data_IF_325079665467
#
_entry.id   IF_325079665467
#
_cell.length_a   1.000
_cell.length_b   1.000
_cell.length_c   1.000
_cell.angle_alpha   90.00
_cell.angle_beta   90.00
_cell.angle_gamma   90.00
#
_symmetry.space_group_name_H-M   'P 1'
#
loop_
_entity.id
_entity.type
_entity.pdbx_description
1 polymer ?
#
# COMPACT_ATOMS: atom_id res chain seq x y z
N UNK A 1 -9.03 -8.26 50.68
CA UNK A 1 -9.87 -9.08 50.08
C UNK A 1 -9.55 -9.31 48.78
N UNK A 2 -9.62 -10.61 48.52
CA UNK A 2 -9.02 -10.81 47.20
C UNK A 2 -10.30 -11.69 46.35
N UNK A 3 -10.35 -11.82 45.23
CA UNK A 3 -10.26 -12.45 44.01
C UNK A 3 -10.10 -12.56 42.77
N UNK A 4 -9.04 -13.41 42.13
CA UNK A 4 -8.66 -13.48 40.89
C UNK A 4 -9.21 -14.82 40.26
N UNK A 5 -9.96 -14.12 38.96
CA UNK A 5 -10.72 -15.05 38.08
C UNK A 5 -9.39 -16.43 37.17
N UNK A 6 -9.38 -17.34 38.07
CA UNK A 6 -8.62 -18.25 37.31
C UNK A 6 -8.91 -19.40 35.94
N UNK A 7 -8.56 -19.37 35.10
CA UNK A 7 -8.20 -20.07 33.84
C UNK A 7 -8.09 -21.84 34.17
N UNK A 8 -9.32 -22.83 33.67
CA UNK A 8 -8.58 -23.91 33.99
C UNK A 8 -7.89 -24.52 32.58
N UNK A 9 -6.86 -25.16 32.85
CA UNK A 9 -6.20 -25.88 32.04
C UNK A 9 -6.94 -27.69 32.41
N UNK A 10 -6.50 -28.03 31.52
CA UNK A 10 -6.73 -29.59 31.30
C UNK A 10 -8.11 -30.11 30.57
N UNK A 11 -7.68 -31.01 29.78
CA UNK A 11 -6.85 -32.15 29.76
C UNK A 11 -7.08 -32.98 28.12
N UNK A 12 -5.79 -33.07 27.68
CA UNK A 12 -6.30 -33.90 26.51
C UNK A 12 -5.77 -35.30 26.82
N UNK A 13 -6.39 -36.47 27.29
CA UNK A 13 -5.84 -37.73 27.45
C UNK A 13 -4.40 -38.29 26.61
N UNK A 14 -3.97 -38.93 27.19
CA UNK A 14 -3.19 -40.23 26.13
C UNK A 14 -3.68 -41.40 26.50
N UNK A 15 -3.72 -42.46 25.54
CA UNK A 15 -3.98 -43.86 25.44
C UNK A 15 -3.99 -44.43 23.90
N UNK A 16 -3.60 -45.04 23.41
CA UNK A 16 -4.09 -45.60 22.10
C UNK A 16 -4.84 -47.01 22.21
N UNK A 17 -5.77 -47.27 21.57
CA UNK A 17 -6.48 -48.79 21.27
C UNK A 17 -5.91 -49.50 19.95
N UNK A 18 -5.10 -50.63 19.83
CA UNK A 18 -4.79 -51.58 19.48
C UNK A 18 -5.32 -52.11 18.14
N UNK A 19 -4.91 -52.27 16.92
CA UNK A 19 -4.56 -53.12 15.54
C UNK A 19 -6.06 -54.26 15.90
N UNK A 20 -6.63 -54.06 14.58
CA UNK A 20 -7.24 -55.21 13.89
C UNK A 20 -6.79 -55.27 12.57
N UNK A 21 -5.91 -56.40 11.87
CA UNK A 21 -5.15 -55.94 10.62
C UNK A 21 -6.26 -57.17 10.08
N UNK A 22 -6.79 -56.63 9.30
CA UNK A 22 -7.48 -57.90 8.10
C UNK A 22 -7.68 -57.41 7.21
N UNK A 23 -6.76 -57.84 5.85
CA UNK A 23 -7.17 -58.44 4.68
C UNK A 23 -7.95 -56.86 3.97
N UNK A 24 -7.50 -56.86 2.87
CA UNK A 24 -8.33 -55.87 1.36
C UNK A 24 -6.56 -55.09 0.63
N UNK A 25 -6.64 -55.76 -0.52
CA UNK A 25 -5.94 -55.03 -1.79
C UNK A 25 -5.36 -53.50 -1.65
N UNK A 26 -4.37 -54.20 -2.48
CA UNK A 26 -3.16 -53.09 -2.76
C UNK A 26 -4.29 -51.95 -4.05
N UNK A 27 -4.10 -50.60 -3.57
CA UNK A 27 -4.09 -49.51 -4.27
C UNK A 27 -3.43 -48.56 -3.97
N UNK A 28 -1.91 -48.99 -4.62
CA UNK A 28 -1.00 -47.97 -4.51
C UNK A 28 -1.21 -46.86 -5.34
N UNK A 29 -2.20 -45.91 -4.55
CA UNK A 29 -2.56 -44.35 -4.93
C UNK A 29 -1.03 -43.55 -5.29
N UNK A 30 -0.81 -43.52 -6.15
CA UNK A 30 0.55 -42.66 -7.16
C UNK A 30 -0.29 -41.43 -7.04
N UNK A 31 -0.34 -40.46 -5.31
CA UNK A 31 -0.24 -39.41 -5.52
C UNK A 31 0.63 -38.68 -6.26
N UNK A 32 0.09 -38.34 -7.59
CA UNK A 32 0.88 -37.32 -8.53
C UNK A 32 0.41 -36.10 -7.85
N UNK A 33 1.65 -35.38 -6.36
CA UNK A 33 1.51 -34.08 -6.44
C UNK A 33 2.24 -33.33 -7.85
N UNK A 34 1.00 -33.01 -8.60
CA UNK A 34 1.12 -31.92 -9.18
C UNK A 34 1.21 -30.52 -8.20
N UNK A 35 2.54 -30.43 -8.35
CA UNK A 35 3.03 -28.80 -7.40
C UNK A 35 3.21 -28.23 -9.24
N UNK A 36 1.82 -27.37 -8.85
CA UNK A 36 1.76 -26.50 -10.10
C UNK A 36 2.66 -25.41 -9.47
N UNK A 37 3.29 -24.85 -10.46
CA UNK A 37 4.52 -23.97 -9.92
C UNK A 37 3.67 -22.91 -9.48
N UNK A 38 3.71 -22.42 -8.15
CA UNK A 38 3.59 -20.99 -7.69
C UNK A 38 3.71 -20.42 -7.93
N UNK A 39 2.82 -19.96 -9.16
CA UNK A 39 3.22 -18.27 -9.88
C UNK A 39 4.34 -17.38 -8.88
N UNK A 40 4.93 -17.15 -9.25
CA UNK A 40 6.05 -16.47 -8.59
C UNK A 40 4.82 -14.46 -8.48
N UNK A 41 4.38 -15.06 -6.89
CA UNK A 41 3.48 -13.51 -6.62
C UNK A 41 4.60 -12.45 -6.96
N UNK A 42 3.96 -11.24 -7.83
CA UNK A 42 4.91 -10.61 -8.70
C UNK A 42 5.29 -9.91 -7.29
N UNK A 43 6.52 -9.42 -7.44
CA UNK A 43 7.22 -8.60 -6.36
C UNK A 43 6.29 -7.57 -5.66
N UNK A 44 5.66 -7.48 -3.97
CA UNK A 44 4.57 -6.27 -3.96
C UNK A 44 5.83 -5.49 -3.37
N UNK A 45 5.55 -4.43 -3.93
CA UNK A 45 5.98 -2.91 -3.44
C UNK A 45 5.23 -2.94 -1.91
N UNK A 46 6.74 -3.15 -1.09
CA UNK A 46 6.57 -2.46 0.20
C UNK A 46 6.31 -0.67 0.10
N UNK A 47 5.51 -0.08 1.06
CA UNK A 47 5.66 0.83 1.42
C UNK A 47 6.58 1.16 2.78
N UNK A 48 7.86 1.83 2.76
CA UNK A 48 8.72 2.27 3.54
C UNK A 48 7.88 3.60 3.64
N UNK A 49 7.90 4.00 3.21
CA UNK A 49 7.88 5.73 3.80
C UNK A 49 6.74 6.02 4.14
N UNK A 50 6.51 7.14 5.46
CA UNK A 50 5.54 7.94 5.87
C UNK A 50 5.15 8.79 5.50
N UNK A 51 5.11 9.16 4.38
CA UNK A 51 4.70 10.81 3.35
C UNK A 51 3.60 9.78 2.23
N UNK A 52 4.21 8.58 1.92
CA UNK A 52 3.43 7.91 1.06
C UNK A 52 2.26 6.89 1.73
N UNK A 53 2.43 6.47 2.88
CA UNK A 53 1.19 6.23 3.75
C UNK A 53 -0.07 7.21 4.10
N UNK A 54 0.97 8.60 4.51
CA UNK A 54 -0.32 9.75 4.64
C UNK A 54 -1.06 10.01 3.61
N UNK A 55 -0.38 9.88 2.49
CA UNK A 55 -1.07 9.89 1.32
C UNK A 55 -2.46 9.27 0.70
N UNK A 56 -1.61 8.01 1.08
CA UNK A 56 -2.98 6.78 0.97
C UNK A 56 -4.35 6.85 1.84
N UNK A 57 -3.88 6.88 3.29
CA UNK A 57 -5.16 7.81 4.05
C UNK A 57 -5.90 8.20 3.96
N UNK A 58 -5.24 9.81 3.68
CA UNK A 58 -6.11 10.99 3.40
C UNK A 58 -6.59 10.63 1.93
N UNK A 59 -6.53 9.88 0.67
CA UNK A 59 -7.15 9.42 -0.57
C UNK A 59 -8.16 8.51 -0.18
N UNK A 60 -7.96 7.69 0.87
CA UNK A 60 -9.50 6.67 1.42
C UNK A 60 -10.15 7.94 1.90
N UNK A 61 -9.75 8.25 2.49
CA UNK A 61 -11.00 9.84 3.32
C UNK A 61 -11.59 10.24 2.79
N UNK A 62 -11.20 10.55 1.15
CA UNK A 62 -11.34 11.94 -0.15
C UNK A 62 -12.95 11.96 -0.29
N UNK A 63 -13.67 10.59 -0.86
CA UNK A 63 -14.98 10.55 -0.62
C UNK A 63 -15.71 10.59 0.17
N UNK A 64 -15.66 9.81 1.26
CA UNK A 64 -16.48 9.44 2.26
C UNK A 64 -15.61 9.75 3.55
N UNK A 65 -16.60 9.95 5.31
CA UNK A 65 -15.83 9.94 6.51
C UNK A 65 -15.90 8.11 6.57
N UNK A 66 -14.87 7.59 7.10
CA UNK A 66 -14.25 5.87 7.69
C UNK A 66 -14.22 6.39 8.29
N UNK A 67 -14.18 4.83 9.18
CA UNK A 67 -13.47 4.24 10.35
C UNK A 67 -12.39 3.42 9.99
N UNK A 68 -11.36 3.40 11.02
CA UNK A 68 -10.02 2.97 10.99
C UNK A 68 -10.27 1.31 9.99
N UNK A 69 -11.20 0.75 10.41
CA UNK A 69 -11.36 -0.87 9.88
C UNK A 69 -11.42 -0.25 8.34
N UNK A 70 -12.35 0.29 8.03
CA UNK A 70 -12.62 0.54 6.87
C UNK A 70 -11.72 1.28 5.65
N UNK A 71 -11.30 2.52 6.45
CA UNK A 71 -9.75 2.53 5.55
C UNK A 71 -8.79 1.79 5.15
N UNK A 72 -8.70 1.14 5.69
CA UNK A 72 -7.81 -0.57 5.22
C UNK A 72 -8.23 -1.37 4.35
N UNK A 73 -9.61 -1.41 4.73
CA UNK A 73 -10.40 -2.01 3.43
C UNK A 73 -10.53 -1.46 1.76
N UNK A 74 -10.70 -0.29 2.33
CA UNK A 74 -10.92 0.73 0.86
C UNK A 74 -9.41 0.63 0.37
N UNK A 75 -8.25 1.05 1.02
CA UNK A 75 -7.27 1.08 0.64
C UNK A 75 -7.07 0.00 -0.02
N UNK A 76 -7.08 -1.33 0.43
CA UNK A 76 -6.56 -2.70 0.00
C UNK A 76 -7.55 -2.96 -1.71
N UNK A 77 -9.20 -2.75 -1.16
CA UNK A 77 -9.78 -2.49 -2.87
C UNK A 77 -9.31 -1.65 -4.30
N UNK A 78 -8.92 -0.27 -3.88
CA UNK A 78 -8.57 0.53 -4.88
C UNK A 78 -7.17 -0.16 -5.31
N UNK A 79 -5.94 -0.48 -4.48
CA UNK A 79 -5.05 -0.40 -4.34
C UNK A 79 -4.44 -1.73 -5.15
N UNK A 80 -5.04 -3.08 -4.66
CA UNK A 80 -5.00 -4.37 -4.87
C UNK A 80 -4.01 -5.24 -3.85
N UNK A 81 -3.71 -5.98 -4.29
CA UNK A 81 -2.45 -6.51 -4.14
C UNK A 81 -0.70 -6.41 -4.31
N UNK A 82 -0.49 -5.31 -5.00
CA UNK A 82 0.27 -5.18 -5.47
C UNK A 82 1.14 -3.60 -4.44
N UNK A 83 -0.03 -3.49 -3.52
CA UNK A 83 0.99 -3.24 -2.08
C UNK A 83 0.75 -3.22 -1.28
N UNK A 84 1.91 -3.99 -0.17
CA UNK A 84 2.07 -4.33 1.53
C UNK A 84 1.52 -3.19 1.98
N UNK A 85 0.23 -2.97 2.66
CA UNK A 85 -0.48 -2.29 3.59
C UNK A 85 -0.54 -2.26 4.90
N UNK A 86 0.25 -2.64 5.92
CA UNK A 86 -0.26 -3.16 7.02
C UNK A 86 -1.09 -2.60 7.76
N UNK A 87 -2.23 -3.22 8.44
CA UNK A 87 -3.31 -2.74 9.32
C UNK A 87 -2.56 -1.89 10.32
N UNK A 88 -1.44 -2.36 10.67
CA UNK A 88 -0.67 -1.83 12.23
C UNK A 88 -0.49 -0.20 11.88
N UNK A 89 -0.35 -0.15 10.24
CA UNK A 89 -0.08 1.08 10.36
C UNK A 89 -1.09 2.24 9.99
N UNK A 90 -2.29 2.17 10.11
CA UNK A 90 -3.28 2.69 9.93
C UNK A 90 -3.63 3.83 11.40
N UNK A 91 -3.59 3.27 12.85
CA UNK A 91 -4.22 3.49 13.83
C UNK A 91 -2.83 4.95 13.96
N UNK A 92 -1.93 4.60 13.93
CA UNK A 92 -0.88 5.31 14.61
C UNK A 92 -0.68 6.46 13.05
N UNK A 93 -1.13 6.69 11.99
CA UNK A 93 -1.25 6.96 11.11
C UNK A 93 -2.56 8.42 11.15
N UNK A 94 -3.95 8.05 11.27
CA UNK A 94 -4.87 8.30 11.33
C UNK A 94 -4.55 9.41 13.14
N UNK A 95 -4.06 8.95 14.11
CA UNK A 95 -3.64 9.68 15.66
C UNK A 95 -3.00 10.81 14.78
N UNK A 96 -1.47 10.37 14.07
CA UNK A 96 -0.84 11.43 13.36
C UNK A 96 -1.54 13.00 12.68
N UNK A 97 -2.18 12.26 11.64
CA UNK A 97 -3.01 12.78 10.72
C UNK A 97 -3.91 14.16 11.52
N UNK A 98 -5.00 13.30 12.65
CA UNK A 98 -5.70 14.06 13.67
C UNK A 98 -4.38 15.14 13.87
N UNK A 99 -3.57 14.91 14.72
CA UNK A 99 -2.77 15.69 15.46
C UNK A 99 -2.82 17.11 14.67
N UNK A 100 -2.03 16.25 13.33
CA UNK A 100 -1.96 17.73 12.55
C UNK A 100 -3.24 18.05 11.51
N UNK A 101 -4.10 18.16 12.40
CA UNK A 101 -5.40 18.87 11.78
C UNK A 101 -5.82 18.90 10.67
N UNK A 102 -5.16 17.31 9.89
CA UNK A 102 -5.65 17.08 8.73
C UNK A 102 -7.19 16.27 8.01
N UNK A 103 -7.11 15.64 9.49
CA UNK A 103 -8.28 14.85 10.31
C UNK A 103 -9.15 14.86 11.31
N UNK A 104 -10.19 14.99 11.03
CA UNK A 104 -10.95 15.10 12.36
C UNK A 104 -12.18 13.90 12.48
N UNK A 105 -12.42 13.56 13.89
CA UNK A 105 -13.32 12.71 14.04
C UNK A 105 -15.05 13.50 13.62
N UNK A 106 -15.47 12.70 13.46
CA UNK A 106 -17.07 13.39 12.79
C UNK A 106 -17.62 13.12 14.47
N UNK A 107 -18.47 14.58 14.10
CA UNK A 107 -19.30 14.91 15.55
C UNK A 107 -20.40 14.00 15.25
N UNK A 108 -21.07 13.04 14.34
CA UNK A 108 -22.40 12.31 14.37
C UNK A 108 -21.31 10.98 14.97
N UNK A 109 -20.28 10.95 14.33
CA UNK A 109 -19.82 9.53 14.54
C UNK A 109 -18.51 9.30 15.04
N UNK A 110 -17.67 9.18 16.01
CA UNK A 110 -16.84 9.65 17.03
C UNK A 110 -15.05 8.44 16.17
N UNK A 111 -16.04 7.56 15.69
CA UNK A 111 -15.34 6.67 14.99
C UNK A 111 -14.95 6.63 13.49
N UNK A 112 -15.64 7.15 13.07
CA UNK A 112 -15.52 7.75 11.86
C UNK A 112 -14.62 8.92 11.78
N UNK A 113 -13.44 9.06 10.71
CA UNK A 113 -12.76 9.86 10.50
C UNK A 113 -12.86 10.77 9.38
N UNK A 114 -12.89 12.21 9.49
CA UNK A 114 -13.18 12.85 7.93
C UNK A 114 -12.17 14.07 7.84
N UNK A 115 -12.00 14.02 5.99
CA UNK A 115 -10.49 15.17 5.79
C UNK A 115 -10.95 16.60 6.64
N UNK A 116 -10.41 17.41 6.77
CA UNK A 116 -10.43 18.74 7.12
C UNK A 116 -10.58 19.31 5.40
N UNK A 117 -10.44 20.34 5.44
CA UNK A 117 -10.25 21.64 4.22
C UNK A 117 -8.13 21.49 3.87
N UNK A 118 -7.77 21.81 5.29
CA UNK A 118 -6.11 21.28 5.01
C UNK A 118 -5.58 20.23 4.91
N UNK A 119 -6.92 19.21 5.42
CA UNK A 119 -6.37 18.16 4.81
C UNK A 119 -6.50 17.41 3.22
N UNK A 120 -7.49 18.16 2.87
CA UNK A 120 -7.82 17.99 1.11
C UNK A 120 -6.54 18.63 0.32
N UNK A 121 -6.59 19.95 0.85
CA UNK A 121 -5.42 20.92 0.07
C UNK A 121 -3.79 19.97 0.03
N UNK A 122 -3.33 19.62 1.51
CA UNK A 122 -2.48 18.13 1.83
C UNK A 122 -2.66 17.17 0.83
N UNK A 123 -3.52 16.53 0.24
CA UNK A 123 -3.66 15.57 -0.42
C UNK A 123 -3.59 16.13 -1.58
N UNK A 124 -4.10 16.81 -2.43
CA UNK A 124 -3.72 17.87 -3.47
C UNK A 124 -2.13 18.14 -3.81
N UNK A 125 -1.59 18.44 -2.92
CA UNK A 125 -0.48 18.89 -3.24
C UNK A 125 0.52 17.05 -2.96
N UNK A 126 0.30 16.28 -2.09
CA UNK A 126 0.65 15.16 -2.13
C UNK A 126 0.72 14.48 -3.39
N UNK A 127 -0.26 14.71 -3.90
CA UNK A 127 -0.81 14.05 -5.38
C UNK A 127 -0.06 14.71 -6.60
N UNK A 128 0.17 15.91 -6.58
CA UNK A 128 0.84 16.59 -7.52
C UNK A 128 2.74 16.14 -7.44
N UNK A 129 2.80 16.28 -6.14
CA UNK A 129 4.30 15.47 -5.87
C UNK A 129 4.57 14.31 -6.30
N UNK A 130 3.60 13.54 -5.97
CA UNK A 130 4.10 11.84 -6.49
C UNK A 130 3.80 11.96 -8.14
N UNK A 131 3.20 12.45 -8.89
CA UNK A 131 2.70 12.61 -10.42
C UNK A 131 4.06 13.48 -10.76
N UNK A 132 4.32 14.47 -10.53
CA UNK A 132 5.84 15.07 -10.92
C UNK A 132 6.72 14.20 -10.15
N UNK A 133 7.21 13.38 -9.39
CA UNK A 133 8.18 11.84 -9.18
C UNK A 133 7.54 10.82 -10.15
N UNK A 134 6.79 10.28 -10.76
CA UNK A 134 6.53 8.95 -11.48
C UNK A 134 6.82 9.63 -12.94
N UNK A 135 6.57 10.68 -13.25
CA UNK A 135 6.76 11.50 -14.58
C UNK A 135 8.60 11.84 -14.75
N UNK A 136 9.09 12.42 -13.52
CA UNK A 136 10.60 12.17 -13.33
C UNK A 136 11.34 10.53 -13.60
N UNK A 137 10.63 10.05 -13.12
CA UNK A 137 11.11 8.34 -12.67
C UNK A 137 11.13 7.83 -14.19
N UNK A 138 10.04 7.66 -14.80
CA UNK A 138 9.88 7.24 -16.15
C UNK A 138 10.55 8.06 -17.08
N UNK A 139 11.02 9.35 -17.00
CA UNK A 139 11.55 10.05 -18.19
C UNK A 139 13.06 9.46 -18.04
N UNK A 140 13.76 9.70 -16.88
CA UNK A 140 14.62 8.93 -16.47
C UNK A 140 14.71 7.12 -16.90
N UNK A 141 14.19 6.45 -16.80
CA UNK A 141 14.28 5.32 -17.07
C UNK A 141 13.95 5.11 -18.49
N UNK A 142 13.08 5.71 -19.26
CA UNK A 142 12.94 5.67 -20.80
C UNK A 142 14.36 6.20 -21.40
N UNK A 143 15.43 6.67 -20.43
CA UNK A 143 16.76 7.14 -21.57
C UNK A 143 16.68 8.41 -21.33
N UNK A 144 15.56 9.26 -21.18
CA UNK A 144 15.85 10.70 -20.95
C UNK A 144 16.15 11.19 -22.55
N UNK A 145 15.13 11.34 -23.55
CA UNK A 145 15.38 12.06 -24.57
C UNK A 145 14.46 13.14 -24.63
N UNK A 146 15.11 14.37 -23.20
CA UNK A 146 15.20 15.72 -23.31
C UNK A 146 15.93 15.82 -24.92
N UNK A 147 14.92 15.86 -25.76
CA UNK A 147 15.50 17.10 -26.87
C UNK A 147 15.71 17.87 -27.22
N UNK A 148 17.19 17.19 -27.80
CA UNK A 148 18.16 17.42 -28.65
C UNK A 148 17.87 18.19 -29.57
N UNK A 149 16.56 19.08 -30.02
CA UNK A 149 16.39 20.06 -30.70
C UNK A 149 16.25 21.55 -30.31
N UNK A 150 17.52 21.77 -30.09
CA UNK A 150 18.18 23.21 -30.08
C UNK A 150 19.57 22.94 -30.81
N UNK A 151 19.97 22.18 -32.12
CA UNK A 151 20.50 22.62 -32.96
C UNK A 151 19.73 22.53 -34.52
N UNK A 152 19.40 24.29 -34.57
CA UNK A 152 19.62 24.84 -35.92
C UNK A 152 20.15 26.47 -35.71
N UNK A 153 20.55 26.75 -35.39
CA UNK A 153 21.37 28.10 -35.41
C UNK A 153 21.62 27.95 -37.20
N UNK A 154 21.10 29.31 -37.89
CA UNK A 154 21.36 29.78 -38.93
C UNK A 154 22.78 30.68 -38.46
N UNK A 155 23.85 29.92 -39.01
CA UNK A 155 25.22 30.47 -38.93
C UNK A 155 24.71 31.72 -40.47
N UNK A 156 24.18 32.66 -40.23
CA UNK A 156 24.28 33.50 -41.02
C UNK A 156 25.78 34.38 -40.40
N UNK A 157 26.84 34.31 -40.76
CA UNK A 157 27.59 34.83 -41.95
C UNK A 157 27.83 35.99 -41.92
N UNK A 158 29.22 36.89 -41.40
CA UNK A 158 29.78 37.49 -41.51
C UNK A 158 29.18 39.00 -42.48
N UNK A 159 28.67 40.43 -42.04
CA UNK A 159 28.83 41.56 -42.90
C UNK A 159 29.65 42.18 -42.07
N UNK A 160 30.82 42.78 -42.30
CA UNK A 160 31.97 43.72 -41.60
C UNK A 160 31.23 44.50 -41.66
N UNK A 161 32.42 45.94 -40.95
CA UNK A 161 31.95 47.60 -41.17
C UNK A 161 32.47 48.14 -42.01
N UNK A 162 31.16 48.79 -43.23
CA UNK A 162 31.56 49.54 -44.19
C UNK A 162 31.86 50.90 -43.10
N UNK A 163 32.68 51.31 -43.74
CA UNK A 163 33.56 53.19 -43.09
C UNK A 163 32.84 53.59 -44.52
N UNK A 164 32.23 54.73 -44.20
CA UNK A 164 32.02 56.15 -44.36
C UNK A 164 31.91 57.22 -43.31
#
# INVERSE_FOLDING_TARGET
MITAGEYPAGANALGPTEECQEGGSSVTLLVMTTTAPRRPSAPRARIRDRGQVDALVLAALAERPLRQEEVSDVVRRQVGDVLDFPYSRVVPTLHRLARNRLVVRSSRDPRRYRLTEVGTRSLTARRRAADAFATSLHRLADGGEADGSQEAAPRAERRAPSRG
#
